data_IF_497623641857
#
_entry.id   IF_497623641857
#
_cell.length_a   1.000
_cell.length_b   1.000
_cell.length_c   1.000
_cell.angle_alpha   90.00
_cell.angle_beta   90.00
_cell.angle_gamma   90.00
#
_symmetry.space_group_name_H-M   'P 1'
#
loop_
_entity.id
_entity.type
_entity.pdbx_description
1 polymer ?
#
# COMPACT_ATOMS: atom_id res chain seq x y z
N UNK A 1 -18.55 30.06 -4.53
CA UNK A 1 -19.22 30.58 -3.49
C UNK A 1 -19.17 29.51 -2.53
N UNK A 2 -18.51 29.27 -0.85
CA UNK A 2 -18.30 28.69 -0.41
C UNK A 2 -19.79 28.77 1.13
N UNK A 3 -20.77 28.15 0.79
CA UNK A 3 -21.58 27.79 2.39
C UNK A 3 -21.38 27.11 3.20
N UNK A 4 -20.58 28.03 4.59
CA UNK A 4 -20.23 27.42 4.88
C UNK A 4 -21.95 26.54 6.11
N UNK A 5 -21.82 25.57 6.20
CA UNK A 5 -22.68 24.59 6.91
C UNK A 5 -22.65 24.40 8.78
N UNK A 6 -21.38 24.81 9.16
CA UNK A 6 -21.00 24.40 10.42
C UNK A 6 -19.85 24.90 10.07
N UNK A 7 -19.88 26.17 11.64
CA UNK A 7 -18.76 26.68 12.26
C UNK A 7 -18.11 26.33 13.99
N UNK A 8 -17.27 26.17 13.62
CA UNK A 8 -16.23 25.66 15.26
C UNK A 8 -15.36 26.04 15.37
N UNK A 9 -15.10 26.69 16.57
CA UNK A 9 -13.81 26.99 17.29
C UNK A 9 -13.06 26.27 18.13
N UNK A 10 -12.02 25.58 17.96
CA UNK A 10 -11.07 24.63 18.21
C UNK A 10 -9.93 25.37 19.38
N UNK A 11 -10.43 24.47 20.59
CA UNK A 11 -9.24 25.38 21.69
C UNK A 11 -7.72 24.01 21.63
N UNK A 12 -6.80 24.59 22.65
CA UNK A 12 -5.77 23.38 22.77
C UNK A 12 -6.04 22.16 23.33
N UNK A 13 -5.96 20.92 22.51
CA UNK A 13 -6.06 19.45 23.10
C UNK A 13 -7.37 19.63 22.49
N UNK A 14 -8.21 20.07 21.22
CA UNK A 14 -9.13 19.17 20.46
C UNK A 14 -8.91 18.52 19.59
N UNK A 15 -9.52 17.67 18.85
CA UNK A 15 -9.27 17.09 17.98
C UNK A 15 -10.80 17.09 16.80
N UNK A 16 -10.26 17.57 15.79
CA UNK A 16 -11.58 17.92 14.54
C UNK A 16 -11.40 16.67 13.60
N UNK A 17 -11.79 15.71 13.55
CA UNK A 17 -12.36 14.40 12.55
C UNK A 17 -13.14 15.07 11.06
N UNK A 18 -12.23 15.58 10.08
CA UNK A 18 -13.13 15.83 9.12
C UNK A 18 -13.51 14.34 8.17
N UNK A 19 -14.52 13.95 8.15
CA UNK A 19 -14.69 12.68 7.04
C UNK A 19 -14.39 13.24 5.58
N UNK A 20 -14.20 11.96 4.46
CA UNK A 20 -13.80 12.70 3.37
C UNK A 20 -14.55 13.32 2.45
N UNK A 21 -14.20 13.77 1.25
CA UNK A 21 -15.39 14.77 0.56
C UNK A 21 -16.59 15.79 1.46
N UNK A 22 -16.03 16.07 3.03
CA UNK A 22 -16.35 17.34 3.21
C UNK A 22 -15.03 18.78 2.78
N UNK A 23 -15.73 19.09 2.59
CA UNK A 23 -15.06 20.73 1.84
C UNK A 23 -14.68 21.26 3.36
N UNK A 24 -13.30 22.01 3.75
CA UNK A 24 -13.70 22.92 4.81
C UNK A 24 -12.29 24.05 4.79
N UNK A 25 -12.74 25.11 5.43
CA UNK A 25 -11.62 26.00 5.77
C UNK A 25 -11.18 26.37 7.22
N UNK A 26 -10.17 26.53 7.45
CA UNK A 26 -9.55 26.88 8.39
C UNK A 26 -8.84 28.22 8.48
N UNK A 27 -9.05 28.88 9.93
CA UNK A 27 -8.55 30.30 9.96
C UNK A 27 -8.14 30.38 11.43
N UNK A 28 -6.81 30.38 11.52
CA UNK A 28 -6.56 31.14 12.78
C UNK A 28 -6.77 32.33 13.42
N UNK A 29 -7.21 31.81 14.66
CA UNK A 29 -8.05 33.52 15.31
C UNK A 29 -6.94 34.17 16.03
N UNK A 30 -5.56 32.77 16.48
CA UNK A 30 -4.21 33.62 17.23
C UNK A 30 -3.28 32.63 17.03
N UNK A 31 -2.24 32.96 17.41
CA UNK A 31 -0.60 32.14 17.43
C UNK A 31 -1.28 30.83 17.69
N UNK A 32 -1.16 30.17 16.94
CA UNK A 32 -1.65 28.44 17.26
C UNK A 32 -0.85 27.36 16.31
N UNK A 33 -0.23 26.36 16.62
CA UNK A 33 0.13 25.55 16.15
C UNK A 33 -1.28 24.52 15.66
N UNK A 34 -1.29 23.68 14.73
CA UNK A 34 -2.01 22.67 14.16
C UNK A 34 -1.75 21.50 13.65
N UNK A 35 -1.74 20.20 14.12
CA UNK A 35 -1.47 19.05 12.86
C UNK A 35 -2.38 18.78 12.67
N UNK A 36 -1.98 18.23 11.24
CA UNK A 36 -2.90 17.56 10.63
C UNK A 36 -2.58 16.04 9.95
N UNK A 37 -3.01 15.14 10.64
CA UNK A 37 -2.92 13.47 9.85
C UNK A 37 -4.11 13.23 9.13
N UNK A 38 -3.30 12.82 8.20
CA UNK A 38 -3.75 12.26 6.70
C UNK A 38 -3.77 11.10 6.71
N UNK A 39 -5.04 10.05 6.48
CA UNK A 39 -4.93 8.87 5.92
C UNK A 39 -4.59 8.80 4.95
N UNK A 40 -4.38 8.00 3.99
CA UNK A 40 -4.20 7.62 2.24
C UNK A 40 -4.83 6.92 1.97
N UNK A 41 -6.07 7.38 1.69
CA UNK A 41 -6.72 6.05 0.36
C UNK A 41 -6.73 5.98 -1.02
N UNK A 42 -6.60 4.81 -1.70
CA UNK A 42 -6.67 4.80 -2.93
C UNK A 42 -7.53 5.34 -3.63
N UNK A 43 -7.87 6.01 -4.79
CA UNK A 43 -8.96 6.25 -5.33
C UNK A 43 -9.29 4.94 -6.55
N UNK A 44 -10.03 5.09 -7.13
CA UNK A 44 -10.44 3.73 -8.17
C UNK A 44 -9.49 3.70 -9.25
N UNK A 45 -9.38 5.37 -9.83
CA UNK A 45 -7.70 5.25 -10.26
C UNK A 45 -6.42 4.69 -10.08
N UNK A 46 -6.06 5.33 -8.90
CA UNK A 46 -4.99 4.83 -8.35
C UNK A 46 -4.58 3.30 -8.56
N UNK A 47 -6.09 2.49 -7.95
CA UNK A 47 -6.23 1.03 -8.03
C UNK A 47 -5.99 0.38 -9.45
N UNK A 48 -6.60 0.97 -10.33
CA UNK A 48 -6.80 -0.10 -11.93
C UNK A 48 -5.53 0.62 -12.37
N UNK A 49 -4.84 2.08 -12.42
CA UNK A 49 -3.53 2.02 -12.98
C UNK A 49 -2.43 1.33 -11.92
N UNK A 50 -2.10 1.16 -10.93
CA UNK A 50 -1.49 0.51 -9.61
C UNK A 50 -1.06 -0.58 -10.17
N UNK A 51 -2.51 -1.75 -10.10
CA UNK A 51 -2.95 -2.73 -10.34
C UNK A 51 -2.37 -3.10 -11.79
N UNK A 52 -2.93 -2.44 -12.80
CA UNK A 52 -2.78 -2.79 -14.26
C UNK A 52 -0.96 -2.60 -14.42
N UNK A 53 -0.67 -1.48 -14.00
CA UNK A 53 1.11 -1.73 -13.87
C UNK A 53 1.84 -2.57 -13.69
N UNK A 54 1.93 -3.09 -12.60
CA UNK A 54 2.16 -3.97 -11.31
C UNK A 54 1.69 -5.72 -11.98
N UNK A 55 0.25 -5.81 -13.27
CA UNK A 55 -0.14 -6.52 -13.50
C UNK A 55 0.85 -6.90 -15.19
N UNK A 56 1.28 -5.75 -15.77
CA UNK A 56 1.57 -5.73 -17.22
C UNK A 56 3.68 -6.50 -16.45
N UNK A 57 3.43 -6.17 -15.56
CA UNK A 57 5.02 -6.73 -15.32
C UNK A 57 5.29 -8.22 -15.12
N UNK A 58 3.67 -8.70 -15.21
CA UNK A 58 3.90 -10.36 -14.82
C UNK A 58 3.11 -11.00 -16.12
N UNK A 59 2.53 -10.62 -16.78
CA UNK A 59 2.05 -10.65 -18.02
C UNK A 59 3.05 -11.42 -18.64
N UNK A 60 2.73 -12.48 -19.43
CA UNK A 60 3.54 -12.80 -20.93
C UNK A 60 2.91 -12.20 -22.02
N UNK A 61 3.85 -11.99 -22.97
CA UNK A 61 3.37 -11.79 -24.44
C UNK A 61 2.26 -12.87 -24.88
N UNK A 62 2.74 -13.58 -24.86
CA UNK A 62 1.69 -14.79 -25.26
C UNK A 62 0.07 -15.24 -24.55
N UNK A 63 -0.16 -14.21 -23.94
CA UNK A 63 -1.44 -14.30 -23.20
C UNK A 63 -2.52 -13.31 -23.69
N UNK A 64 -2.42 -13.61 -25.16
CA UNK A 64 -3.74 -13.04 -26.09
C UNK A 64 -4.90 -13.68 -26.40
N UNK A 65 -5.89 -12.41 -26.79
CA UNK A 65 -7.36 -12.89 -26.83
C UNK A 65 -7.47 -14.00 -28.37
N UNK A 66 -7.67 -15.08 -27.77
CA UNK A 66 -7.93 -16.14 -28.82
C UNK A 66 -9.57 -16.21 -29.37
N UNK A 67 -9.29 -15.58 -30.75
CA UNK A 67 -10.81 -16.21 -31.04
C UNK A 67 -11.24 -17.19 -31.53
N UNK A 68 -12.30 -17.93 -31.22
CA UNK A 68 -13.20 -19.22 -30.88
C UNK A 68 -13.50 -19.27 -32.21
N UNK A 69 -12.88 -19.74 -33.38
CA UNK A 69 -12.83 -20.02 -34.76
C UNK A 69 -13.91 -21.03 -34.73
N UNK A 70 -15.14 -21.05 -33.99
CA UNK A 70 -16.39 -22.32 -34.37
C UNK A 70 -17.19 -21.96 -34.96
N UNK A 71 -17.60 -20.16 -35.37
CA UNK A 71 -18.41 -20.01 -36.44
C UNK A 71 -18.20 -18.90 -37.50
N UNK A 72 -18.49 -19.05 -39.11
CA UNK A 72 -17.85 -17.58 -39.26
C UNK A 72 -19.54 -16.85 -38.98
N UNK A 73 -18.86 -15.44 -39.12
CA UNK A 73 -20.09 -14.34 -38.88
C UNK A 73 -20.73 -13.68 -39.79
N UNK A 74 -22.11 -13.97 -39.95
CA UNK A 74 -22.56 -13.58 -41.07
C UNK A 74 -22.21 -12.00 -41.26
N UNK A 75 -22.06 -10.95 -40.37
CA UNK A 75 -21.83 -9.86 -40.64
C UNK A 75 -20.69 -9.54 -39.98
N UNK A 76 -19.63 -8.87 -41.02
CA UNK A 76 -18.08 -8.90 -40.78
C UNK A 76 -17.96 -7.69 -39.94
N UNK A 77 -18.74 -6.46 -39.93
CA UNK A 77 -18.33 -5.70 -38.86
C UNK A 77 -18.87 -5.55 -37.25
N UNK A 78 -20.02 -6.82 -36.95
CA UNK A 78 -20.01 -6.94 -36.12
C UNK A 78 -19.27 -7.33 -34.63
N UNK A 79 -19.29 -6.49 -33.81
CA UNK A 79 -18.47 -7.29 -32.35
C UNK A 79 -19.71 -7.87 -31.51
N UNK A 80 -19.04 -9.77 -31.64
CA UNK A 80 -20.01 -10.41 -31.02
C UNK A 80 -19.96 -10.45 -29.44
N UNK A 81 -21.09 -10.57 -28.65
CA UNK A 81 -21.29 -10.64 -27.42
C UNK A 81 -19.97 -11.33 -26.43
N UNK A 82 -19.61 -12.68 -27.18
CA UNK A 82 -18.57 -13.68 -26.49
C UNK A 82 -17.48 -12.74 -26.23
N UNK A 83 -17.16 -12.11 -27.39
CA UNK A 83 -15.84 -11.45 -27.54
C UNK A 83 -15.73 -10.81 -26.48
N UNK A 84 -16.94 -9.15 -26.04
CA UNK A 84 -16.65 -9.14 -25.10
C UNK A 84 -16.71 -9.83 -23.49
N UNK A 85 -17.20 -10.68 -23.86
CA UNK A 85 -17.23 -11.63 -22.47
C UNK A 85 -15.81 -12.12 -22.29
N UNK A 86 -15.00 -12.94 -23.61
CA UNK A 86 -13.87 -13.08 -23.41
C UNK A 86 -12.86 -12.23 -22.80
N UNK A 87 -12.69 -10.83 -23.13
CA UNK A 87 -12.20 -9.87 -22.43
C UNK A 87 -11.84 -9.19 -21.46
N UNK A 88 -13.92 -9.68 -20.56
CA UNK A 88 -14.00 -9.38 -19.44
C UNK A 88 -13.84 -10.74 -18.62
N UNK A 89 -13.55 -11.89 -19.14
CA UNK A 89 -12.50 -12.64 -18.74
C UNK A 89 -11.45 -13.01 -18.15
N UNK A 90 -10.60 -12.08 -19.25
CA UNK A 90 -9.11 -11.96 -19.31
C UNK A 90 -8.75 -11.23 -18.11
N UNK A 91 -9.50 -9.85 -18.25
CA UNK A 91 -9.50 -8.75 -17.09
C UNK A 91 -9.52 -9.49 -15.53
N UNK A 92 -10.96 -10.04 -15.70
CA UNK A 92 -11.29 -11.08 -14.33
C UNK A 92 -9.68 -11.82 -13.76
N UNK A 93 -9.23 -12.28 -14.32
CA UNK A 93 -7.79 -13.32 -14.77
C UNK A 93 -6.96 -12.07 -13.60
N UNK A 94 -7.07 -10.82 -14.36
CA UNK A 94 -5.91 -10.04 -13.29
C UNK A 94 -6.45 -9.52 -11.81
N UNK A 95 -8.19 -9.47 -12.11
CA UNK A 95 -8.02 -8.93 -10.94
C UNK A 95 -8.85 -9.68 -9.63
N UNK A 96 -8.76 -11.23 -10.05
CA UNK A 96 -9.18 -12.18 -9.37
C UNK A 96 -7.53 -12.66 -8.68
N UNK A 97 -6.56 -12.09 -8.78
CA UNK A 97 -4.80 -12.49 -8.34
C UNK A 97 -4.84 -11.51 -7.00
N UNK A 98 -5.23 -12.39 -5.81
CA UNK A 98 -5.13 -11.88 -4.47
C UNK A 98 -3.73 -11.45 -4.10
N UNK A 99 -2.61 -11.84 -4.85
CA UNK A 99 -1.28 -12.12 -4.72
C UNK A 99 -0.61 -10.52 -4.91
N UNK A 100 -0.95 -10.59 -6.42
CA UNK A 100 -0.86 -9.23 -7.20
C UNK A 100 -1.71 -7.82 -6.10
N UNK A 101 -2.57 -8.13 -6.27
CA UNK A 101 -3.39 -6.87 -5.60
C UNK A 101 -2.84 -6.64 -3.76
N UNK A 102 -3.02 -7.57 -3.16
CA UNK A 102 -2.06 -7.71 -1.96
C UNK A 102 -1.09 -7.18 -2.05
N UNK A 103 -0.47 -7.04 -2.93
CA UNK A 103 1.73 -6.79 -2.94
C UNK A 103 1.53 -5.84 -3.56
N UNK A 104 0.52 -5.11 -4.22
CA UNK A 104 0.13 -3.96 -4.93
C UNK A 104 -0.24 -2.79 -3.94
N UNK A 105 -1.52 -3.34 -3.34
CA UNK A 105 -1.62 -2.50 -1.67
C UNK A 105 -0.91 -2.01 -0.75
N UNK A 106 -0.20 -3.25 -0.21
CA UNK A 106 0.79 -3.34 0.94
C UNK A 106 2.06 -1.70 0.35
N UNK A 107 2.55 -1.99 -0.82
CA UNK A 107 3.54 -1.34 -1.31
C UNK A 107 3.17 0.26 -1.12
N UNK A 108 1.69 0.55 -1.99
CA UNK A 108 1.13 1.37 -2.01
C UNK A 108 0.78 1.92 -0.62
N UNK A 109 0.02 1.43 0.27
CA UNK A 109 0.27 2.12 1.67
C UNK A 109 1.13 3.05 2.13
N UNK A 110 3.09 1.43 2.39
CA UNK A 110 3.77 2.07 2.84
C UNK A 110 4.72 3.08 1.77
N UNK A 111 4.64 3.47 0.58
CA UNK A 111 5.11 4.19 -0.06
C UNK A 111 5.67 5.97 0.84
N UNK A 112 6.55 6.36 0.42
CA UNK A 112 6.76 7.59 1.33
C UNK A 112 6.04 8.75 0.60
N UNK A 113 5.37 9.62 1.19
CA UNK A 113 4.68 10.94 0.57
C UNK A 113 5.82 11.69 0.32
N UNK A 114 6.35 12.22 1.74
CA UNK A 114 7.57 13.25 0.97
C UNK A 114 9.01 12.55 1.02
N UNK A 115 9.50 11.53 -0.20
CA UNK A 115 10.95 11.05 0.20
C UNK A 115 11.87 12.31 0.09
N UNK A 116 11.44 13.40 -0.10
CA UNK A 116 12.68 14.58 -0.05
C UNK A 116 12.80 15.37 1.89
N UNK A 117 12.16 14.31 2.78
CA UNK A 117 12.65 14.47 4.17
C UNK A 117 13.19 13.39 4.68
N UNK A 118 13.88 12.71 3.64
CA UNK A 118 14.81 11.32 4.09
C UNK A 118 16.12 12.43 4.71
N UNK A 119 16.12 11.51 6.08
CA UNK A 119 17.53 11.58 6.55
C UNK A 119 18.63 11.06 5.78
N UNK A 120 19.63 11.55 5.69
CA UNK A 120 20.75 10.71 5.05
C UNK A 120 20.91 9.77 5.79
N UNK A 121 21.25 8.32 4.75
CA UNK A 121 21.10 7.30 5.59
C UNK A 121 22.66 6.39 6.17
N UNK A 122 23.23 7.81 6.83
CA UNK A 122 24.15 7.49 7.50
C UNK A 122 24.55 6.89 8.80
N UNK A 123 22.77 6.72 9.43
CA UNK A 123 23.18 5.69 10.58
C UNK A 123 22.70 4.60 10.27
N UNK A 124 21.73 4.43 8.96
CA UNK A 124 21.52 2.62 8.96
C UNK A 124 22.73 1.59 8.32
N UNK A 125 23.97 2.60 8.32
CA UNK A 125 25.31 1.06 7.99
C UNK A 125 25.56 0.26 8.67
N UNK A 126 25.25 0.99 10.55
CA UNK A 126 25.66 0.13 11.87
C UNK A 126 24.76 -0.24 12.56
N UNK A 127 23.26 -0.12 11.63
CA UNK A 127 22.04 -0.83 12.25
C UNK A 127 22.36 -2.21 13.21
N UNK A 128 22.87 -3.04 12.19
CA UNK A 128 22.69 -4.57 12.84
C UNK A 128 23.63 -4.26 13.83
N UNK A 129 24.98 -4.03 13.30
CA UNK A 129 26.11 -3.91 14.56
C UNK A 129 25.53 -3.45 16.13
N UNK A 130 24.83 -2.07 16.25
CA UNK A 130 24.23 -1.85 17.10
C UNK A 130 23.34 -2.39 17.78
N UNK A 131 21.59 -3.30 16.45
CA UNK A 131 21.01 -4.17 17.26
C UNK A 131 21.84 -5.32 17.90
N UNK A 132 22.76 -5.80 17.64
CA UNK A 132 23.55 -7.05 18.03
C UNK A 132 24.50 -6.56 19.59
N UNK A 133 24.82 -5.30 19.75
CA UNK A 133 25.45 -4.91 20.79
C UNK A 133 24.29 -4.63 22.02
N UNK A 134 22.89 -4.71 21.59
CA UNK A 134 21.82 -4.72 22.51
C UNK A 134 21.43 -3.06 22.57
N UNK A 135 21.38 -2.30 21.73
CA UNK A 135 21.10 -1.29 21.49
C UNK A 135 19.08 -1.14 21.06
N UNK A 136 18.58 -0.67 21.55
CA UNK A 136 17.04 -0.65 20.81
C UNK A 136 17.29 0.53 19.72
N UNK A 137 16.06 0.37 19.28
CA UNK A 137 15.93 0.63 17.47
C UNK A 137 14.46 2.02 17.63
N UNK A 138 14.58 2.77 16.63
CA UNK A 138 13.54 3.55 16.61
C UNK A 138 13.30 3.95 15.38
N UNK A 139 12.25 3.26 15.03
CA UNK A 139 11.90 3.74 13.58
C UNK A 139 11.61 5.56 13.45
N UNK A 140 12.36 5.71 12.18
CA UNK A 140 12.04 6.40 11.70
C UNK A 140 10.49 7.18 10.99
N UNK A 141 10.23 8.70 11.90
CA UNK A 141 8.76 8.97 11.66
C UNK A 141 8.16 9.38 10.38
N UNK A 142 9.24 9.10 9.34
CA UNK A 142 8.86 8.75 7.97
C UNK A 142 8.12 7.91 7.52
N UNK A 143 9.07 6.50 7.54
CA UNK A 143 9.26 5.37 7.43
C UNK A 143 7.54 4.86 7.77
N UNK A 144 7.06 4.10 6.74
CA UNK A 144 5.79 3.56 7.17
C UNK A 144 5.96 1.93 6.90
N UNK A 145 5.33 1.45 7.85
CA UNK A 145 5.41 -0.26 7.44
C UNK A 145 4.09 -0.71 7.67
N UNK A 146 3.89 -1.85 6.78
CA UNK A 146 2.59 -2.23 7.06
C UNK A 146 2.90 -4.26 7.03
N UNK A 147 2.01 -4.70 6.84
CA UNK A 147 2.17 -6.35 6.73
C UNK A 147 0.56 -7.35 6.42
N UNK A 148 1.18 -8.28 5.61
CA UNK A 148 0.07 -9.33 5.35
C UNK A 148 0.40 -10.35 5.58
N UNK A 149 -0.22 -11.49 6.01
CA UNK A 149 -0.32 -12.91 6.28
C UNK A 149 -0.13 -13.63 5.01
N UNK A 150 0.48 -14.24 4.58
CA UNK A 150 0.86 -14.90 3.13
C UNK A 150 -0.43 -15.96 3.43
N UNK A 151 -1.27 -16.18 3.17
CA UNK A 151 -2.36 -17.48 2.52
C UNK A 151 -1.87 -18.04 1.78
N UNK A 152 -0.60 -18.61 1.74
CA UNK A 152 -0.14 -19.99 0.78
C UNK A 152 -0.34 -19.43 -0.02
N UNK A 153 0.77 -19.07 -0.66
CA UNK A 153 0.90 -18.94 -2.45
C UNK A 153 2.05 -20.17 -2.48
N UNK A 154 1.91 -20.87 -3.45
CA UNK A 154 2.22 -22.41 -3.42
C UNK A 154 3.97 -21.89 -4.35
N UNK A 155 4.84 -22.40 -3.68
CA UNK A 155 6.25 -22.20 -3.54
C UNK A 155 6.92 -21.32 -2.76
N UNK A 156 6.41 -20.50 -1.95
CA UNK A 156 6.49 -19.50 -1.29
C UNK A 156 6.08 -19.91 0.79
N UNK A 157 7.29 -19.76 1.26
CA UNK A 157 7.83 -20.85 2.73
C UNK A 157 7.71 -19.83 3.46
N UNK A 158 7.58 -18.42 3.39
CA UNK A 158 7.16 -17.60 4.25
C UNK A 158 5.66 -17.64 4.66
N UNK A 159 5.35 -16.83 5.79
CA UNK A 159 4.60 -17.19 6.65
C UNK A 159 3.56 -15.36 6.46
N UNK A 160 4.19 -14.63 6.03
CA UNK A 160 4.26 -12.87 6.03
C UNK A 160 4.85 -12.18 5.28
N UNK A 161 4.21 -11.36 4.29
CA UNK A 161 4.88 -10.10 3.75
C UNK A 161 4.99 -8.69 4.31
N UNK A 162 6.40 -8.65 4.85
CA UNK A 162 6.40 -7.21 5.80
C UNK A 162 6.68 -6.13 4.60
N UNK A 163 5.90 -4.86 4.31
CA UNK A 163 6.11 -3.90 3.62
C UNK A 163 6.77 -2.75 4.07
N UNK A 164 7.49 -1.92 4.05
CA UNK A 164 8.81 -1.20 4.38
C UNK A 164 8.88 -0.31 3.50
N UNK A 165 8.33 1.13 3.31
CA UNK A 165 8.28 2.60 2.58
C UNK A 165 8.72 2.09 0.92
N UNK A 166 7.59 1.17 0.90
CA UNK A 166 7.17 0.83 -0.64
C UNK A 166 7.57 -0.55 -1.27
N UNK A 167 8.40 -0.96 -0.52
CA UNK A 167 9.16 -2.21 -0.70
C UNK A 167 8.22 -3.63 0.18
N UNK A 168 8.98 -4.31 -0.59
CA UNK A 168 8.01 -5.75 -0.01
C UNK A 168 9.21 -6.74 0.29
N UNK A 169 9.04 -7.25 1.88
CA UNK A 169 9.56 -8.05 1.81
C UNK A 169 9.24 -9.78 2.67
N UNK A 170 9.89 -10.89 2.16
CA UNK A 170 9.38 -12.05 3.14
C UNK A 170 9.54 -11.97 4.69
N UNK A 171 8.52 -12.31 5.45
CA UNK A 171 9.17 -12.64 6.74
C UNK A 171 8.19 -13.94 7.86
N UNK A 172 8.64 -13.77 8.97
CA UNK A 172 8.15 -14.69 9.60
C UNK A 172 6.86 -13.73 10.12
N UNK A 173 5.41 -14.40 10.50
CA UNK A 173 4.24 -13.91 11.10
C UNK A 173 4.36 -12.53 12.08
N UNK A 174 5.88 -13.21 13.00
CA UNK A 174 5.87 -12.92 14.62
C UNK A 174 6.47 -11.52 14.29
N UNK A 175 7.83 -11.81 12.87
CA UNK A 175 8.54 -10.21 12.92
C UNK A 175 7.83 -9.09 12.20
N UNK A 176 7.07 -9.92 11.16
CA UNK A 176 6.25 -8.62 10.34
C UNK A 176 5.61 -7.97 11.33
N UNK A 177 4.60 -8.42 12.35
CA UNK A 177 3.81 -8.32 13.26
C UNK A 177 4.82 -7.30 14.14
N UNK A 178 5.42 -7.71 14.64
CA UNK A 178 6.29 -6.73 15.45
C UNK A 178 6.88 -5.61 15.19
N UNK A 179 7.59 -5.22 13.91
CA UNK A 179 7.98 -4.33 13.27
C UNK A 179 6.88 -3.41 12.96
N UNK A 180 5.69 -3.71 12.58
CA UNK A 180 4.98 -3.26 11.98
C UNK A 180 4.32 -2.37 12.84
N UNK A 181 3.97 -3.24 14.47
CA UNK A 181 3.05 -2.00 15.23
C UNK A 181 3.79 -1.67 16.20
N UNK A 182 5.28 -2.30 16.46
CA UNK A 182 6.09 -0.97 17.46
C UNK A 182 6.49 0.07 17.05
N UNK A 183 6.68 1.10 18.03
CA UNK A 183 7.44 2.55 17.09
C UNK A 183 8.74 2.06 17.96
N UNK A 184 9.43 1.72 19.04
CA UNK A 184 10.41 1.04 19.28
C UNK A 184 10.92 -0.37 19.09
N UNK A 185 11.97 -0.61 18.52
CA UNK A 185 12.23 -2.21 18.44
C UNK A 185 12.90 -2.30 19.68
N UNK A 186 12.81 -3.74 20.79
CA UNK A 186 13.45 -4.03 21.48
C UNK A 186 15.10 -4.66 21.27
N UNK A 187 15.98 -5.10 21.20
CA UNK A 187 16.94 -5.35 20.00
C UNK A 187 16.95 -7.28 20.51
N UNK A 188 16.60 -7.82 21.89
CA UNK A 188 16.71 -9.03 22.29
C UNK A 188 15.29 -10.01 21.68
N UNK A 189 14.39 -8.79 21.77
CA UNK A 189 12.98 -9.37 20.67
C UNK A 189 13.42 -9.18 19.25
N UNK A 190 14.02 -8.52 18.85
CA UNK A 190 13.98 -8.38 17.57
C UNK A 190 15.00 -9.37 16.89
N UNK A 191 16.20 -9.16 17.33
CA UNK A 191 16.99 -10.37 17.22
C UNK A 191 16.94 -12.56 17.40
N UNK A 192 15.77 -12.07 18.48
CA UNK A 192 14.87 -13.51 18.98
C UNK A 192 14.07 -13.65 17.54
N UNK A 193 13.48 -13.14 17.06
CA UNK A 193 12.35 -13.09 16.28
C UNK A 193 13.35 -13.68 14.98
N UNK A 194 14.27 -12.90 14.40
CA UNK A 194 15.55 -12.67 13.44
C UNK A 194 16.50 -14.36 13.16
N UNK A 195 16.44 -14.92 14.50
CA UNK A 195 17.22 -16.69 14.35
C UNK A 195 16.13 -17.55 14.33
#
# INVERSE_FOLDING_TARGET
>A
DFESKMEVTLEPGDILYIPAKYSHYGVSVEDSLTYSVGFRAPSICDVVDGVGAAALERLLEDDRFQDSAKSLQAERGKIPKAAISHVKDMLLKVMNDDELISSWLGQYVTDKKYPEFDLPSSEGENCLERLKAGESLMKHPSSRFAYIENTKIAGDESEAFLFADGEKYPATLALASYISNQYELDSNELVSLLA
#
